data_IF_272999542881
#
_entry.id   IF_272999542881
#
_cell.length_a   1.000
_cell.length_b   1.000
_cell.length_c   1.000
_cell.angle_alpha   90.00
_cell.angle_beta   90.00
_cell.angle_gamma   90.00
#
_symmetry.space_group_name_H-M   'P 1'
#
loop_
_entity.id
_entity.type
_entity.pdbx_description
1 polymer ?
#
# COMPACT_ATOMS: atom_id res chain seq x y z
N UNK A 1 -8.23 2.58 -11.03
CA UNK A 1 -8.31 1.30 -10.13
C UNK A 1 -7.41 1.54 -8.99
N UNK A 2 -7.50 0.66 -8.09
CA UNK A 2 -6.61 1.20 -7.08
C UNK A 2 -5.55 -1.03 -6.81
N UNK A 3 -4.94 -0.73 -6.92
CA UNK A 3 -4.03 -2.00 -6.86
C UNK A 3 -3.49 -1.69 -5.21
N UNK A 4 -3.85 -2.64 -3.96
CA UNK A 4 -3.71 -2.68 -2.85
C UNK A 4 -2.49 -3.83 -3.05
N UNK A 5 -1.27 -3.47 -2.68
CA UNK A 5 -0.46 -4.64 -2.56
C UNK A 5 0.20 -4.92 -1.02
N UNK A 6 -0.37 -6.38 -0.49
CA UNK A 6 -0.23 -6.45 1.23
C UNK A 6 0.54 -8.17 1.00
N UNK A 7 2.02 -8.30 1.06
CA UNK A 7 2.76 -9.15 1.42
C UNK A 7 2.60 -9.54 0.05
N UNK A 8 4.87 -9.99 -0.25
CA UNK A 8 4.71 -10.71 -1.16
C UNK A 8 5.09 -12.27 -0.62
N UNK A 9 3.88 -13.04 -1.76
CA UNK A 9 4.57 -14.26 -0.93
C UNK A 9 5.63 -15.07 -1.43
N UNK A 10 6.78 -15.03 -0.81
CA UNK A 10 8.02 -14.91 -1.28
C UNK A 10 9.09 -16.33 -1.11
N UNK A 11 7.85 -17.06 -1.21
CA UNK A 11 8.12 -18.63 -0.96
C UNK A 11 8.68 -18.78 -2.22
N UNK A 12 10.16 -19.21 -2.26
CA UNK A 12 10.95 -19.56 -3.70
C UNK A 12 12.05 -18.56 -4.08
N UNK A 13 11.50 -16.70 -3.88
CA UNK A 13 12.30 -15.97 -3.94
C UNK A 13 13.45 -15.48 -3.22
N UNK A 14 14.56 -15.24 -3.59
CA UNK A 14 16.11 -14.48 -2.85
C UNK A 14 15.37 -12.60 -2.45
N UNK A 15 15.89 -12.91 -1.39
CA UNK A 15 15.51 -11.35 -0.71
C UNK A 15 16.56 -10.08 -1.92
N UNK A 16 17.08 -10.51 -2.92
CA UNK A 16 17.47 -9.40 -4.06
C UNK A 16 16.31 -9.37 -4.94
N UNK A 17 15.75 -10.94 -5.44
CA UNK A 17 14.81 -10.74 -6.19
C UNK A 17 13.55 -9.95 -5.75
N UNK A 18 13.30 -9.65 -4.55
CA UNK A 18 11.89 -9.34 -3.71
C UNK A 18 12.57 -7.58 -3.72
N UNK A 19 13.81 -7.48 -3.32
CA UNK A 19 14.18 -5.79 -3.58
C UNK A 19 13.98 -5.41 -4.65
N UNK A 20 14.49 -6.30 -5.93
CA UNK A 20 14.18 -5.97 -7.35
C UNK A 20 12.46 -5.66 -7.87
N UNK A 21 11.89 -6.54 -6.94
CA UNK A 21 9.96 -5.60 -7.80
C UNK A 21 9.87 -4.83 -7.16
N UNK A 22 10.37 -4.26 -5.33
CA UNK A 22 9.76 -3.29 -5.13
C UNK A 22 10.84 -2.02 -5.84
N UNK A 23 12.05 -1.88 -6.24
CA UNK A 23 12.72 -1.26 -6.94
C UNK A 23 11.96 -1.30 -8.37
N UNK A 24 11.55 -1.55 -8.92
CA UNK A 24 10.42 -2.38 -10.05
C UNK A 24 9.22 -0.73 -10.30
N UNK A 25 8.79 -1.13 -8.72
CA UNK A 25 7.38 0.02 -8.17
C UNK A 25 7.82 1.35 -8.56
N UNK A 26 10.01 1.90 -8.85
CA UNK A 26 9.84 3.34 -9.10
C UNK A 26 9.06 3.32 -10.34
N UNK A 27 9.23 2.73 -11.08
CA UNK A 27 8.64 2.76 -12.49
C UNK A 27 7.10 3.27 -12.36
N UNK A 28 6.42 2.59 -11.53
CA UNK A 28 5.07 3.00 -11.16
C UNK A 28 4.90 4.92 -11.34
N UNK A 29 6.20 5.13 -10.84
CA UNK A 29 6.00 6.58 -10.37
C UNK A 29 6.47 7.70 -11.95
N UNK A 30 6.91 7.16 -12.83
CA UNK A 30 7.18 7.25 -14.07
C UNK A 30 5.12 7.40 -15.27
N UNK A 31 4.64 6.71 -14.22
CA UNK A 31 3.39 6.34 -15.00
C UNK A 31 2.35 7.85 -15.35
N UNK A 32 2.04 7.99 -16.32
CA UNK A 32 0.78 8.86 -15.81
C UNK A 32 -0.42 8.52 -14.85
N UNK A 33 -1.15 9.22 -14.32
CA UNK A 33 -2.41 8.49 -13.37
C UNK A 33 -1.89 7.50 -12.65
N UNK A 34 -0.59 7.27 -12.55
CA UNK A 34 -0.38 6.16 -11.26
C UNK A 34 -0.17 6.64 -10.19
N UNK A 35 -0.41 5.98 -9.08
CA UNK A 35 0.17 6.87 -7.54
C UNK A 35 0.63 5.72 -6.66
N UNK A 36 1.94 5.45 -6.44
CA UNK A 36 2.17 4.43 -5.46
C UNK A 36 2.04 5.02 -3.58
N UNK A 37 1.46 4.19 -3.16
CA UNK A 37 0.62 4.33 -1.85
C UNK A 37 1.50 3.36 -0.86
N UNK A 38 2.53 3.28 0.42
CA UNK A 38 2.69 2.47 0.82
C UNK A 38 1.82 2.91 2.42
N UNK A 39 1.14 1.79 2.88
CA UNK A 39 -0.19 1.67 3.51
C UNK A 39 0.49 0.72 4.96
N UNK A 40 1.49 0.06 5.15
CA UNK A 40 2.03 -0.76 5.81
C UNK A 40 2.16 -0.41 7.12
N UNK A 41 1.64 0.23 8.63
CA UNK A 41 1.60 0.70 9.61
C UNK A 41 2.63 0.61 10.36
N UNK A 42 3.35 -0.82 9.86
CA UNK A 42 4.50 -1.14 10.31
C UNK A 42 4.17 -2.83 11.58
N UNK A 43 3.40 -3.40 10.71
CA UNK A 43 3.11 -5.13 11.37
C UNK A 43 4.33 -5.75 11.79
N UNK A 44 5.60 -5.24 11.05
CA UNK A 44 6.81 -5.63 11.31
C UNK A 44 7.09 -5.07 12.90
N UNK A 45 6.89 -6.03 13.79
CA UNK A 45 7.68 -5.16 15.07
C UNK A 45 9.36 -5.29 14.98
N UNK A 46 10.40 -4.85 15.57
CA UNK A 46 11.41 -4.08 15.95
C UNK A 46 12.72 -5.61 16.06
N UNK A 47 11.78 -6.71 16.79
CA UNK A 47 12.04 -7.95 17.14
C UNK A 47 11.83 -9.02 16.05
N UNK A 48 11.45 -8.87 14.54
CA UNK A 48 10.83 -9.43 13.14
C UNK A 48 9.51 -9.92 13.61
N UNK A 49 8.87 -9.79 14.85
CA UNK A 49 7.32 -10.32 15.08
C UNK A 49 6.15 -9.80 14.50
N UNK A 50 5.37 -10.49 13.82
CA UNK A 50 3.90 -10.21 13.12
C UNK A 50 2.97 -10.25 14.56
N UNK A 51 1.99 -9.58 14.59
CA UNK A 51 1.06 -9.80 16.06
C UNK A 51 -0.14 -10.49 15.14
N UNK A 52 -0.88 -11.20 15.46
CA UNK A 52 -1.67 -12.46 15.43
C UNK A 52 -3.48 -11.25 15.63
N UNK A 53 -3.20 -10.06 16.41
CA UNK A 53 -4.07 -9.33 16.38
C UNK A 53 -4.65 -8.34 15.57
N UNK A 54 -3.36 -8.38 14.37
CA UNK A 54 -3.68 -7.54 13.53
C UNK A 54 -3.62 -8.41 11.95
N UNK A 55 -2.79 -9.65 11.72
CA UNK A 55 -2.77 -10.61 10.99
C UNK A 55 -2.87 -12.27 11.79
N UNK A 56 -4.18 -12.47 11.59
CA UNK A 56 -4.57 -13.86 11.90
C UNK A 56 -4.12 -15.15 11.69
N UNK A 57 -3.44 -15.16 10.79
CA UNK A 57 -2.99 -16.35 9.89
C UNK A 57 -1.50 -15.81 9.00
N UNK A 58 -1.05 -14.80 9.51
CA UNK A 58 -0.11 -14.16 9.35
C UNK A 58 0.00 -13.58 7.86
N UNK A 59 -0.63 -13.56 7.23
CA UNK A 59 -1.04 -13.36 5.91
C UNK A 59 -2.48 -12.37 5.62
N UNK A 60 -3.51 -12.45 6.37
CA UNK A 60 -4.84 -11.74 6.29
C UNK A 60 -4.89 -10.81 7.28
N UNK A 61 -5.13 -9.96 7.29
CA UNK A 61 -5.84 -8.52 7.83
C UNK A 61 -6.82 -8.70 8.83
N UNK A 62 -6.72 -8.88 10.20
CA UNK A 62 -7.81 -8.66 10.99
C UNK A 62 -8.92 -7.63 10.59
N UNK A 63 -9.97 -7.19 11.48
CA UNK A 63 -10.70 -6.13 11.18
C UNK A 63 -9.64 -4.93 11.58
N UNK A 64 -8.85 -4.72 12.51
CA UNK A 64 -7.64 -4.15 13.41
C UNK A 64 -6.66 -3.30 12.33
N UNK A 65 -6.02 -4.76 11.60
CA UNK A 65 -5.15 -4.72 10.54
C UNK A 65 -5.81 -4.16 9.07
N UNK A 66 -6.87 -4.20 8.81
CA UNK A 66 -7.92 -3.39 7.90
C UNK A 66 -8.34 -2.19 8.38
N UNK A 67 -8.58 -1.77 9.45
CA UNK A 67 -8.57 -0.48 10.02
C UNK A 67 -7.06 0.84 9.88
N UNK A 68 -6.51 -0.01 10.39
CA UNK A 68 -5.11 0.68 10.08
C UNK A 68 -4.34 0.56 8.58
N UNK A 69 -4.67 0.19 7.76
CA UNK A 69 -4.44 0.28 6.11
C UNK A 69 -5.12 0.99 5.58
N UNK A 70 -6.57 0.78 5.75
CA UNK A 70 -7.78 1.52 4.94
C UNK A 70 -8.10 3.24 5.59
N UNK A 71 -7.15 3.07 6.43
CA UNK A 71 -7.29 5.31 7.37
C UNK A 71 -6.18 5.73 6.44
N UNK A 72 -4.67 5.38 5.97
CA UNK A 72 -4.08 6.24 4.77
C UNK A 72 -4.97 5.82 3.28
N UNK A 73 -5.22 5.17 3.42
CA UNK A 73 -5.76 4.09 1.81
C UNK A 73 -6.82 5.46 1.85
N UNK A 74 -8.13 5.66 3.05
CA UNK A 74 -9.29 6.47 2.42
C UNK A 74 -8.57 8.30 2.17
N UNK A 75 -7.57 8.78 2.95
CA UNK A 75 -7.01 9.86 3.03
C UNK A 75 -7.00 10.38 1.95
N UNK A 76 -5.29 9.27 0.96
CA UNK A 76 -5.41 9.50 -0.24
C UNK A 76 -6.24 9.46 -1.29
N UNK A 77 -6.91 8.54 -1.38
CA UNK A 77 -8.58 8.56 -2.33
C UNK A 77 -8.92 9.57 -2.31
N UNK A 78 -9.64 10.11 -1.09
CA UNK A 78 -10.38 11.35 -0.61
C UNK A 78 -9.66 12.60 -1.39
N UNK A 79 -8.33 12.56 -1.04
CA UNK A 79 -7.49 13.98 -1.70
C UNK A 79 -6.81 14.10 -3.36
N UNK A 80 -7.25 12.53 -3.98
CA UNK A 80 -6.92 12.63 -5.22
C UNK A 80 -8.62 12.98 -5.87
N UNK A 81 -9.64 12.38 -5.58
CA UNK A 81 -10.93 12.93 -5.82
C UNK A 81 -11.10 14.34 -5.36
N UNK A 82 -10.78 14.98 -4.58
CA UNK A 82 -11.01 16.76 -4.44
C UNK A 82 -10.53 17.09 -5.40
N UNK A 83 -8.58 16.93 -5.88
CA UNK A 83 -7.62 17.53 -6.61
C UNK A 83 -8.74 17.29 -8.33
N UNK A 84 -8.83 16.28 -8.52
CA UNK A 84 -9.88 15.75 -9.88
C UNK A 84 -10.42 17.47 -9.73
N UNK A 85 -11.99 17.04 -9.02
CA UNK A 85 -12.75 18.10 -8.80
C UNK A 85 -12.61 19.66 -8.86
N UNK A 86 -11.45 19.94 -8.57
CA UNK A 86 -10.61 21.43 -9.00
C UNK A 86 -10.55 21.58 -10.04
N UNK A 87 -9.66 20.95 -10.48
CA UNK A 87 -9.10 20.86 -11.87
C UNK A 87 -9.63 21.09 -12.85
N UNK A 88 -11.43 20.61 -12.67
CA UNK A 88 -12.31 20.84 -13.55
C UNK A 88 -13.04 22.47 -13.41
N UNK A 89 -12.68 22.41 -12.17
CA UNK A 89 -13.46 23.89 -12.16
C UNK A 89 -12.71 25.55 -12.41
N UNK A 90 -11.48 25.26 -12.80
CA UNK A 90 -10.35 25.96 -13.03
C UNK A 90 -10.02 26.18 -14.34
N UNK A 91 -10.65 24.88 -15.27
CA UNK A 91 -10.27 25.01 -16.61
C UNK A 91 -11.74 26.03 -17.48
N UNK A 92 -12.76 26.37 -16.59
CA UNK A 92 -14.54 27.02 -17.01
C UNK A 92 -13.53 28.38 -17.00
#
# INVERSE_FOLDING_TARGET
VVVLWVGTNNHGHTAKQICGGIIDMEAVSSLSHASLLNVDPGFVHSDGSISHQDLYDYLHLTPQGYQAVCQPLHTHLKGLLEKQAKDQLMEN
#
